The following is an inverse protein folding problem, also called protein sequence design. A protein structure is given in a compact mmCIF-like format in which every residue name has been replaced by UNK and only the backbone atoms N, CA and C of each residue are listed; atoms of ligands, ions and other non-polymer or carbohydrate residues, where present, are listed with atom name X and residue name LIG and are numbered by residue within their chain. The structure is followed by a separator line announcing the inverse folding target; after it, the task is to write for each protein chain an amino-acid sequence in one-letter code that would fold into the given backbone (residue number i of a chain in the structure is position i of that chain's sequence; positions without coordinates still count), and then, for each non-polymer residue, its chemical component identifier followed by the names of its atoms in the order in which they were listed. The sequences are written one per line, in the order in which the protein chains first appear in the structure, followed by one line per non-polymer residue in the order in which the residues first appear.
data_IF_650836823378
#
_entry.id   IF_650836823378
#
_cell.length_a   1.000
_cell.length_b   1.000
_cell.length_c   1.000
_cell.angle_alpha   90.00
_cell.angle_beta   90.00
_cell.angle_gamma   90.00
#
_symmetry.space_group_name_H-M   'P 1'
#
loop_
_entity.id
_entity.type
_entity.pdbx_description
1 polymer ?
#
# COMPACT_ATOMS: atom_id res chain seq x y z
N UNK A 1 23.55 27.92 -8.20
CA UNK A 1 22.64 26.83 -7.95
C UNK A 1 22.12 26.16 -7.00
N UNK A 2 20.48 26.85 -6.70
CA UNK A 2 19.11 26.72 -5.74
C UNK A 2 18.53 26.09 -5.74
N UNK A 3 18.18 25.51 -6.72
CA UNK A 3 16.70 24.60 -6.90
C UNK A 3 16.53 23.30 -6.26
N UNK A 4 17.26 22.63 -6.46
CA UNK A 4 17.12 21.03 -5.93
C UNK A 4 16.84 20.78 -4.68
N UNK A 5 17.23 21.65 -3.43
CA UNK A 5 17.51 21.31 -1.92
C UNK A 5 15.64 21.52 -1.54
N UNK A 6 14.98 22.51 -2.29
CA UNK A 6 13.51 22.44 -1.53
C UNK A 6 12.44 21.95 -2.32
N UNK A 7 12.70 20.72 -3.58
CA UNK A 7 11.80 19.72 -3.47
C UNK A 7 12.06 18.12 -2.73
N UNK A 8 12.99 17.98 -1.87
CA UNK A 8 13.32 17.04 -0.86
C UNK A 8 12.30 17.21 0.14
N UNK A 9 12.80 18.50 0.69
CA UNK A 9 12.01 18.98 1.78
C UNK A 9 10.07 18.82 1.52
N UNK A 10 9.88 19.21 0.36
CA UNK A 10 8.43 19.82 -0.04
C UNK A 10 8.15 18.23 -0.10
N UNK A 11 8.85 17.38 -0.80
CA UNK A 11 8.35 15.30 -0.82
C UNK A 11 7.90 15.14 0.89
N UNK A 12 9.05 15.49 1.60
CA UNK A 12 9.25 14.81 2.96
C UNK A 12 7.99 14.87 3.99
N UNK A 13 7.53 16.45 3.70
CA UNK A 13 6.31 17.12 4.16
C UNK A 13 5.60 16.57 3.94
N UNK A 14 5.19 16.34 2.29
CA UNK A 14 3.56 15.62 1.77
C UNK A 14 3.18 14.17 2.34
N UNK A 15 4.74 13.39 2.05
CA UNK A 15 4.95 12.19 3.14
C UNK A 15 4.09 12.16 4.12
N UNK A 16 4.87 12.98 5.15
CA UNK A 16 4.24 12.53 6.58
C UNK A 16 2.91 13.07 6.61
N UNK A 17 2.31 14.10 6.23
CA UNK A 17 0.96 14.65 6.17
C UNK A 17 0.02 13.37 5.75
N UNK A 18 0.39 12.36 4.87
CA UNK A 18 -0.62 11.80 4.32
C UNK A 18 -0.23 10.57 5.00
N UNK A 19 0.75 10.55 5.76
CA UNK A 19 0.95 9.10 6.81
C UNK A 19 0.13 9.50 7.87
N UNK A 20 0.17 10.98 8.86
CA UNK A 20 -0.36 10.76 9.64
C UNK A 20 -1.83 10.84 9.59
N UNK A 21 -2.71 11.43 8.10
CA UNK A 21 -3.65 11.31 8.12
C UNK A 21 -4.13 9.88 7.93
N UNK A 22 -3.37 8.95 7.08
CA UNK A 22 -3.75 7.45 7.08
C UNK A 22 -3.87 7.05 8.71
N UNK A 23 -2.52 6.82 9.29
CA UNK A 23 -2.95 7.01 10.60
C UNK A 23 -4.13 7.10 11.53
N UNK A 24 -4.07 8.20 11.33
CA UNK A 24 -5.69 9.25 12.18
C UNK A 24 -7.10 8.41 11.66
N UNK A 25 -6.89 7.88 9.95
CA UNK A 25 -8.14 7.20 9.43
C UNK A 25 -8.17 6.19 10.07
N UNK A 26 -7.25 5.10 10.23
CA UNK A 26 -6.94 3.47 10.46
C UNK A 26 -7.33 3.14 11.70
N UNK A 27 -7.35 4.24 12.97
CA UNK A 27 -7.39 4.46 14.34
C UNK A 27 -8.84 5.24 14.62
N UNK A 28 -9.61 5.44 13.52
CA UNK A 28 -10.70 6.51 13.80
C UNK A 28 -11.55 5.22 13.33
N UNK A 29 -11.82 4.35 12.35
CA UNK A 29 -12.67 3.83 11.65
C UNK A 29 -12.21 2.21 12.03
N UNK A 30 -10.71 2.09 12.66
CA UNK A 30 -10.13 0.40 12.92
C UNK A 30 -10.53 -0.24 11.48
N UNK A 31 -9.88 0.63 10.91
CA UNK A 31 -9.75 -0.30 9.67
C UNK A 31 -8.62 -1.77 9.50
N UNK A 32 -9.75 -2.39 8.77
CA UNK A 32 -9.38 -4.12 8.85
C UNK A 32 -8.65 -4.17 7.06
N UNK A 33 -7.75 -4.87 6.86
CA UNK A 33 -7.25 -5.54 5.99
C UNK A 33 -8.53 -6.72 4.66
N UNK A 34 -8.88 -6.03 3.85
CA UNK A 34 -9.52 -6.35 2.66
C UNK A 34 -9.44 -7.54 2.71
N UNK A 35 -8.46 -8.25 2.54
CA UNK A 35 -8.01 -9.88 2.20
C UNK A 35 -8.00 -10.61 3.54
N UNK A 36 -7.28 -10.37 4.73
CA UNK A 36 -7.59 -11.25 5.88
C UNK A 36 -8.09 -10.98 6.86
N UNK A 37 -9.35 -9.97 6.89
CA UNK A 37 -9.65 -9.51 7.98
C UNK A 37 -8.91 -8.81 9.48
N UNK A 38 -7.56 -9.07 9.32
CA UNK A 38 -6.78 -8.45 10.60
C UNK A 38 -7.11 -7.19 10.49
N UNK A 39 -7.14 -6.31 12.30
CA UNK A 39 -7.24 -5.07 11.96
C UNK A 39 -5.72 -4.71 11.75
N UNK A 40 -5.49 -3.57 11.65
CA UNK A 40 -4.73 -2.60 10.70
C UNK A 40 -3.57 -1.81 11.94
N UNK A 41 -2.53 -2.50 12.21
CA UNK A 41 -1.53 -1.22 12.80
C UNK A 41 -1.39 -0.24 12.10
N UNK A 42 -1.65 1.17 12.67
CA UNK A 42 -0.63 2.28 11.90
C UNK A 42 0.36 2.28 12.32
N UNK A 43 1.47 1.52 13.02
CA UNK A 43 2.64 1.71 13.40
C UNK A 43 3.50 0.80 12.03
N UNK A 44 2.31 -0.36 11.24
CA UNK A 44 2.79 -1.19 10.00
C UNK A 44 3.36 0.00 9.44
N UNK A 45 2.68 1.38 8.72
CA UNK A 45 2.90 1.93 7.57
C UNK A 45 4.33 2.28 7.61
N UNK A 46 5.03 2.56 8.92
CA UNK A 46 6.40 3.11 9.03
C UNK A 46 7.56 1.78 8.70
N UNK A 47 6.92 0.35 8.86
CA UNK A 47 7.39 -0.59 8.57
C UNK A 47 7.51 -1.10 7.03
N UNK A 48 9.00 -1.37 6.52
CA UNK A 48 9.05 -1.44 5.39
C UNK A 48 8.71 -3.00 4.45
N UNK A 49 8.49 -3.92 5.42
CA UNK A 49 8.26 -5.55 5.08
C UNK A 49 7.10 -5.76 5.53
N UNK A 50 6.01 -5.18 6.43
CA UNK A 50 4.43 -5.47 6.70
C UNK A 50 3.76 -4.08 6.70
N UNK A 51 4.28 -3.38 5.51
CA UNK A 51 3.71 -1.97 5.24
C UNK A 51 2.04 -2.28 4.92
N UNK A 52 1.27 -1.66 4.94
CA UNK A 52 -0.08 -1.48 4.41
C UNK A 52 0.05 -0.57 3.11
N UNK A 53 -0.38 -0.99 2.21
CA UNK A 53 -0.81 -0.58 1.19
C UNK A 53 -2.34 -0.48 0.90
N UNK A 54 -2.90 0.56 -0.45
CA UNK A 54 -4.00 0.73 -1.24
C UNK A 54 -3.27 0.18 -2.24
N UNK A 55 -4.60 -0.65 -2.84
CA UNK A 55 -4.82 -1.44 -3.64
C UNK A 55 -5.51 -0.99 -4.48
N UNK A 56 -5.64 -0.98 -5.95
CA UNK A 56 -6.08 -0.33 -6.86
C UNK A 56 -6.66 -1.99 -7.74
N UNK A 57 -8.37 -2.11 -7.79
CA UNK A 57 -9.04 -3.32 -8.53
C UNK A 57 -8.84 -3.20 -9.61
N UNK A 58 -8.56 -2.30 -10.61
CA UNK A 58 -8.54 -1.45 -11.95
C UNK A 58 -7.09 -1.78 -12.79
N UNK A 59 -6.19 -2.12 -11.60
CA UNK A 59 -4.89 -2.04 -11.58
C UNK A 59 -4.17 -0.34 -12.40
N UNK A 60 -5.13 0.57 -12.42
CA UNK A 60 -4.78 1.89 -12.55
C UNK A 60 -4.87 2.67 -11.04
N UNK A 61 -3.56 3.27 -11.26
CA UNK A 61 -3.07 4.39 -9.38
C UNK A 61 -3.36 5.36 -9.94
N UNK A 62 -4.45 5.97 -10.92
CA UNK A 62 -4.98 7.19 -10.91
C UNK A 62 -6.11 7.22 -10.53
N UNK A 63 -6.81 6.16 -10.75
CA UNK A 63 -8.46 5.94 -10.18
C UNK A 63 -8.57 5.88 -9.05
N UNK A 64 -8.47 7.10 -7.82
CA UNK A 64 -8.69 6.48 -6.59
C UNK A 64 -10.22 6.85 -5.92
N UNK A 65 -11.21 6.78 -6.69
CA UNK A 65 -12.67 6.19 -6.95
C UNK A 65 -12.74 5.53 -5.30
N UNK A 66 -13.60 5.65 -4.32
CA UNK A 66 -13.93 4.64 -3.24
C UNK A 66 -13.75 3.56 -3.63
N UNK A 67 -15.11 2.73 -4.22
CA UNK A 67 -15.38 1.79 -5.19
C UNK A 67 -13.77 0.50 -5.84
N UNK A 68 -13.08 1.68 -5.95
CA UNK A 68 -11.50 0.92 -6.64
C UNK A 68 -10.63 0.69 -5.99
N UNK A 69 -10.47 1.46 -4.36
CA UNK A 69 -9.39 1.22 -3.63
C UNK A 69 -9.90 0.16 -2.24
N UNK A 70 -8.57 -0.57 -1.95
CA UNK A 70 -9.05 -1.52 -0.98
C UNK A 70 -7.32 -1.45 0.06
N UNK A 71 -7.62 -1.40 0.88
CA UNK A 71 -6.73 -1.41 2.00
C UNK A 71 -6.32 -2.41 2.34
N UNK A 72 -5.33 -2.85 2.42
CA UNK A 72 -4.54 -4.38 2.67
C UNK A 72 -3.30 -4.20 3.48
N UNK A 73 -2.82 -5.13 4.34
CA UNK A 73 -1.27 -5.63 4.06
C UNK A 73 -0.13 -5.90 3.05
N UNK A 74 0.68 -5.64 2.83
CA UNK A 74 1.44 -6.21 2.20
C UNK A 74 1.49 -7.46 1.40
N UNK A 75 1.65 -8.14 2.53
CA UNK A 75 1.91 -9.43 2.84
C UNK A 75 0.72 -10.27 1.94
N UNK A 76 -0.47 -9.77 2.15
CA UNK A 76 -2.48 -9.79 1.62
C UNK A 76 -2.16 -9.81 0.02
N UNK A 77 -1.42 -8.62 -0.14
CA UNK A 77 -1.26 -8.43 -1.52
C UNK A 77 -0.56 -8.80 -2.40
N UNK A 78 1.05 -9.56 -1.79
CA UNK A 78 1.85 -10.24 -2.64
C UNK A 78 0.87 -11.72 -2.96
N UNK A 79 0.31 -12.19 -2.02
CA UNK A 79 -0.13 -13.65 -1.95
C UNK A 79 -1.05 -13.62 -3.21
N UNK A 80 -2.03 -12.44 -3.44
CA UNK A 80 -2.97 -12.27 -4.32
C UNK A 80 -2.17 -11.88 -5.92
N UNK A 81 -1.05 -11.37 -5.65
CA UNK A 81 -0.58 -10.92 -6.75
C UNK A 81 0.17 -12.71 -7.34
N UNK A 82 1.11 -13.26 -6.70
CA UNK A 82 1.32 -14.63 -7.06
C UNK A 82 0.13 -15.64 -7.40
N UNK A 83 -0.66 -15.47 -7.07
CA UNK A 83 -2.32 -16.09 -7.39
C UNK A 83 -2.31 -16.11 -8.63
N UNK A 84 -2.39 -14.76 -8.92
CA UNK A 84 -3.12 -14.31 -10.29
C UNK A 84 -1.99 -14.59 -11.10
N UNK A 85 -0.34 -14.88 -11.15
CA UNK A 85 0.50 -15.51 -12.19
C UNK A 85 0.66 -16.85 -12.05
N UNK A 86 -0.79 -17.57 -12.62
CA UNK A 86 -0.81 -19.16 -12.76
C UNK A 86 0.23 -19.73 -14.16
N UNK A 87 0.85 -18.23 -14.94
CA UNK A 87 1.42 -19.18 -16.05
C UNK A 87 3.05 -18.29 -16.20
N UNK A 88 4.03 -18.29 -15.35
CA UNK A 88 5.43 -18.28 -15.40
C UNK A 88 5.92 -19.83 -14.62
N UNK A 89 5.58 -20.92 -14.72
CA UNK A 89 6.68 -22.15 -14.79
C UNK A 89 6.17 -22.76 -16.13
N UNK A 90 6.81 -22.42 -16.91
CA UNK A 90 7.85 -22.90 -17.93
C UNK A 90 9.17 -23.67 -17.73
N UNK A 91 8.67 -24.92 -17.33
CA UNK A 91 9.48 -26.32 -17.33
C UNK A 91 11.56 -25.96 -17.29
N UNK A 92 12.59 -26.14 -16.45
CA UNK A 92 13.11 -26.98 -16.64
C UNK A 92 13.20 -28.33 -16.03
N UNK A 93 12.62 -29.30 -16.38
CA UNK A 93 12.83 -30.86 -15.72
C UNK A 93 14.06 -30.93 -16.57
N UNK A 94 14.49 -31.69 -15.33
CA UNK A 94 15.84 -32.64 -15.24
C UNK A 94 17.49 -32.18 -15.26
#
# INVERSE_FOLDING_TARGET
MAKALNRSTAMSVRLRRRNEFLEFFIRKFCVRCSHCGEAIDPKEFYQWRDSVLIRHHDDDAGNNSPENIDIMHRSCHHSIVAKKRPEQVCLHVS
#
